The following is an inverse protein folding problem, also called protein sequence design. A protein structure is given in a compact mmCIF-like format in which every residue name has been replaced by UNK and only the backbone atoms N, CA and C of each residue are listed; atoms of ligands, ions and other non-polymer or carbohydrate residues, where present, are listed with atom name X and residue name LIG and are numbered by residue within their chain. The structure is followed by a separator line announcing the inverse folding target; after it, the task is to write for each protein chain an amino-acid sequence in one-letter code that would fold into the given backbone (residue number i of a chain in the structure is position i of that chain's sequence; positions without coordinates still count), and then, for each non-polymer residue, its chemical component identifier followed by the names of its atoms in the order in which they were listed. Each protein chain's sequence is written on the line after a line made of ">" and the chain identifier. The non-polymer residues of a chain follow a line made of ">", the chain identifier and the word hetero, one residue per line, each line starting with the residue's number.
data_IF_821845304902
#
_entry.id   IF_821845304902
#
_cell.length_a   1.000
_cell.length_b   1.000
_cell.length_c   1.000
_cell.angle_alpha   90.00
_cell.angle_beta   90.00
_cell.angle_gamma   90.00
#
_symmetry.space_group_name_H-M   'P 1'
#
loop_
_entity.id
_entity.type
_entity.pdbx_description
1 polymer ?
#
# COMPACT_ATOMS: atom_id res chain seq x y z
N UNK A 1 2.58 7.71 19.06
CA UNK A 1 1.15 7.01 19.11
C UNK A 1 0.61 6.44 17.99
N UNK A 2 0.52 5.18 17.43
CA UNK A 2 0.23 4.54 16.27
C UNK A 2 -1.23 4.68 16.36
N UNK A 3 -2.06 5.19 14.72
CA UNK A 3 -3.42 5.10 14.65
C UNK A 3 -3.45 4.24 13.91
N UNK A 4 -2.74 3.08 13.97
CA UNK A 4 -3.29 1.39 13.29
C UNK A 4 -2.71 0.46 13.81
N UNK A 5 -2.76 -0.46 13.92
CA UNK A 5 -1.90 -1.72 13.84
C UNK A 5 -0.76 -1.83 13.01
N UNK A 6 -1.35 -1.38 11.52
CA UNK A 6 -0.30 -1.46 10.60
C UNK A 6 0.86 -0.31 10.95
N UNK A 7 0.29 0.58 11.36
CA UNK A 7 1.35 1.66 11.46
C UNK A 7 2.82 1.34 12.77
N UNK A 8 2.30 0.59 13.49
CA UNK A 8 3.38 0.05 14.72
C UNK A 8 4.04 -1.30 13.68
N UNK A 9 3.32 -2.02 12.82
CA UNK A 9 4.12 -3.09 12.06
C UNK A 9 5.07 -2.45 11.42
N UNK A 10 4.67 -1.41 10.45
CA UNK A 10 5.27 -0.18 9.73
C UNK A 10 6.90 -0.14 10.69
N UNK A 11 6.73 0.62 11.62
CA UNK A 11 7.96 0.79 12.35
C UNK A 11 8.59 -0.36 12.79
N UNK A 12 8.35 -1.23 13.45
CA UNK A 12 9.32 -2.73 13.66
C UNK A 12 9.65 -3.16 12.33
N UNK A 13 9.12 -2.94 11.38
CA UNK A 13 9.61 -3.56 10.18
C UNK A 13 10.77 -2.76 9.48
N UNK A 14 10.35 -1.56 9.47
CA UNK A 14 11.62 -0.59 9.52
C UNK A 14 12.94 -0.37 10.06
N UNK A 15 12.16 -0.61 11.35
CA UNK A 15 13.10 -0.90 12.55
C UNK A 15 14.62 -1.48 12.25
N UNK A 16 13.94 -3.58 12.06
CA UNK A 16 14.77 -4.37 12.32
C UNK A 16 14.84 -4.90 10.25
N UNK A 17 14.58 -4.34 9.45
CA UNK A 17 15.03 -5.03 7.85
C UNK A 17 15.47 -3.76 7.61
N UNK A 18 15.66 -2.42 8.14
CA UNK A 18 16.20 -1.46 7.16
C UNK A 18 15.35 -1.43 5.37
N UNK A 19 16.71 -1.49 4.60
CA UNK A 19 16.65 -0.97 3.67
C UNK A 19 16.09 -2.57 3.03
N UNK A 20 15.95 -3.65 3.43
CA UNK A 20 15.04 -4.80 2.88
C UNK A 20 13.40 -4.29 3.10
N UNK A 21 13.26 -4.05 3.47
CA UNK A 21 11.63 -3.31 3.94
C UNK A 21 11.22 -2.12 2.79
N UNK A 22 10.16 -2.68 2.10
CA UNK A 22 9.59 -1.76 0.79
C UNK A 22 8.19 -1.80 1.29
N UNK A 23 7.33 -0.57 1.87
CA UNK A 23 6.09 -0.60 1.98
C UNK A 23 5.68 0.40 0.88
N UNK A 24 4.16 -0.42 0.24
CA UNK A 24 3.72 0.05 -0.25
C UNK A 24 2.37 -0.11 0.03
N UNK A 25 1.57 1.56 0.62
CA UNK A 25 0.17 1.07 0.92
C UNK A 25 -1.10 2.28 0.54
N UNK A 26 -2.16 2.32 -0.05
CA UNK A 26 -2.29 3.18 -0.20
C UNK A 26 -3.97 4.01 0.62
N UNK A 27 -3.99 5.10 0.96
CA UNK A 27 -5.10 5.38 1.83
C UNK A 27 -6.22 5.76 0.97
N UNK A 28 -7.50 5.01 1.26
CA UNK A 28 -8.55 4.68 0.39
C UNK A 28 -8.86 6.66 0.30
N UNK A 29 -9.29 6.94 -0.39
CA UNK A 29 -9.69 8.42 -0.50
C UNK A 29 -11.33 8.37 -1.13
N UNK A 30 -11.29 6.92 -1.94
CA UNK A 30 -12.74 7.05 -3.10
C UNK A 30 -13.40 5.67 -2.17
N UNK A 31 -12.61 5.01 -2.41
CA UNK A 31 -13.11 3.61 -1.83
C UNK A 31 -14.03 3.19 -0.52
N UNK A 32 -14.75 2.96 -0.24
CA UNK A 32 -15.11 1.87 1.03
C UNK A 32 -13.98 1.52 1.45
N UNK A 33 -13.91 1.68 2.97
CA UNK A 33 -12.88 0.99 3.62
C UNK A 33 -13.36 -0.22 4.34
N UNK A 34 -14.78 -0.87 4.23
CA UNK A 34 -15.63 -1.85 4.95
C UNK A 34 -15.14 -3.32 3.59
N UNK A 35 -14.19 -3.78 4.38
CA UNK A 35 -13.86 -5.20 3.91
C UNK A 35 -14.44 -5.95 3.09
N UNK A 36 -15.75 -6.26 3.45
CA UNK A 36 -17.28 -6.76 2.91
C UNK A 36 -18.13 -5.74 1.72
N UNK A 37 -17.62 -4.68 1.08
CA UNK A 37 -18.68 -4.01 0.25
C UNK A 37 -17.80 -4.58 -0.84
N UNK A 38 -18.65 -5.50 -1.78
CA UNK A 38 -18.48 -5.99 -2.99
C UNK A 38 -19.46 -5.42 -3.98
N UNK A 39 -19.82 -4.41 -4.03
CA UNK A 39 -20.77 -3.49 -4.77
C UNK A 39 -19.98 -3.37 -6.34
N UNK A 40 -19.95 -3.09 -7.04
CA UNK A 40 -19.18 -2.98 -8.28
C UNK A 40 -18.82 -1.69 -8.61
N UNK A 41 -19.61 -0.86 -8.02
CA UNK A 41 -18.72 0.65 -7.92
C UNK A 41 -17.33 0.71 -6.96
N UNK A 42 -17.74 0.02 -5.84
CA UNK A 42 -16.27 -0.04 -4.67
C UNK A 42 -15.34 -0.89 -5.23
N UNK A 43 -15.73 -1.99 -6.32
CA UNK A 43 -14.66 -2.58 -7.05
C UNK A 43 -14.10 -1.58 -7.84
N UNK A 44 -14.54 -0.91 -8.26
CA UNK A 44 -14.17 -0.01 -9.73
C UNK A 44 -13.11 0.81 -9.05
N UNK A 45 -13.56 1.71 -7.99
CA UNK A 45 -13.06 2.95 -7.09
C UNK A 45 -11.87 2.34 -6.53
N UNK A 46 -11.66 0.42 -5.87
CA UNK A 46 -10.49 -0.12 -5.28
C UNK A 46 -9.72 0.05 -6.45
N UNK A 47 -9.70 0.01 -7.94
CA UNK A 47 -8.88 -0.65 -8.63
C UNK A 47 -8.73 0.63 -9.32
N UNK A 48 -9.28 1.90 -8.74
CA UNK A 48 -8.67 3.04 -9.31
C UNK A 48 -7.49 3.69 -7.89
N UNK A 49 -7.83 3.22 -6.90
CA UNK A 49 -7.18 3.80 -5.46
C UNK A 49 -5.90 2.65 -6.21
N UNK A 50 -5.84 1.71 -6.63
CA UNK A 50 -4.56 0.88 -6.64
C UNK A 50 -3.62 1.11 -8.06
N UNK A 51 -4.29 1.35 -8.99
CA UNK A 51 -3.63 2.36 -9.94
C UNK A 51 -2.87 3.67 -9.63
N UNK A 52 -3.93 4.69 -8.69
CA UNK A 52 -2.93 5.46 -8.40
C UNK A 52 -1.51 5.17 -7.84
N UNK A 53 -1.99 4.31 -6.67
CA UNK A 53 -1.22 3.88 -5.39
C UNK A 53 0.27 3.17 -6.42
N UNK A 54 0.16 2.34 -7.55
CA UNK A 54 0.97 1.79 -8.09
C UNK A 54 2.28 2.79 -9.17
N UNK A 55 1.11 4.01 -9.36
CA UNK A 55 1.69 5.26 -10.14
C UNK A 55 2.78 6.05 -9.18
N UNK A 56 1.79 6.38 -8.36
CA UNK A 56 2.92 7.42 -7.09
C UNK A 56 4.11 6.46 -6.29
N UNK A 57 4.13 5.38 -6.69
CA UNK A 57 5.31 4.42 -6.45
C UNK A 57 5.99 3.69 -6.96
N UNK A 58 6.27 4.63 -8.76
CA UNK A 58 6.58 3.73 -9.61
C UNK A 58 8.35 3.43 -9.53
N UNK A 59 8.98 4.78 -9.07
CA UNK A 59 10.06 4.68 -8.40
C UNK A 59 10.69 3.39 -7.77
N UNK A 60 10.33 3.22 -6.89
CA UNK A 60 10.57 2.13 -5.92
C UNK A 60 9.92 0.93 -6.24
N UNK A 61 8.93 0.93 -7.02
CA UNK A 61 8.76 -0.33 -7.15
C UNK A 61 9.97 -0.88 -8.65
N UNK A 62 10.39 -0.21 -9.41
CA UNK A 62 11.54 -0.63 -10.47
C UNK A 62 12.57 -0.56 -9.80
N UNK A 63 13.21 0.11 -8.96
CA UNK A 63 14.05 -0.47 -8.06
C UNK A 63 14.25 -1.39 -7.44
N UNK A 64 13.05 -1.89 -6.79
CA UNK A 64 12.64 -3.80 -6.78
C UNK A 64 12.63 -4.61 -7.55
N UNK A 65 12.27 -4.26 -8.70
CA UNK A 65 12.20 -5.11 -9.81
C UNK A 65 14.01 -5.24 -10.29
N UNK A 66 14.47 -4.44 -10.34
CA UNK A 66 15.83 -4.69 -10.37
C UNK A 66 16.45 -4.99 -9.56
N UNK A 67 16.59 -5.37 -8.33
CA UNK A 67 16.74 -6.10 -7.19
C UNK A 67 16.73 -7.64 -7.32
N UNK A 68 15.41 -7.86 -8.14
CA UNK A 68 15.14 -9.62 -8.28
C UNK A 68 15.43 -9.66 -9.12
N UNK A 69 15.65 -9.30 -10.45
CA UNK A 69 15.87 -10.08 -12.10
C UNK A 69 17.43 -10.54 -11.90
#
# INVERSE_FOLDING_TARGET
>A
MFGSSLDAVDYQLGEVMGDKYIRIQSQLKVASAEIDNTTAKNIEDLKQEALMMISDNQRIIEEFCQMVA
#
